data_IF_971582360869
#
_entry.id   IF_971582360869
#
_cell.length_a   1.000
_cell.length_b   1.000
_cell.length_c   1.000
_cell.angle_alpha   90.00
_cell.angle_beta   90.00
_cell.angle_gamma   90.00
#
_symmetry.space_group_name_H-M   'P 1'
#
loop_
_entity.id
_entity.type
_entity.pdbx_description
1 polymer ?
#
# COMPACT_ATOMS: atom_id res chain seq x y z
N UNK A 1 16.98 32.38 -36.19
CA UNK A 1 17.49 32.40 -34.97
C UNK A 1 16.02 31.27 -34.12
N UNK A 2 16.82 29.87 -33.64
CA UNK A 2 15.78 28.96 -32.79
C UNK A 2 15.94 29.33 -31.66
N UNK A 3 14.69 29.80 -30.69
CA UNK A 3 14.48 29.94 -29.66
C UNK A 3 14.33 28.53 -29.31
N UNK A 4 15.97 27.81 -28.35
CA UNK A 4 15.34 26.82 -27.24
C UNK A 4 14.90 26.82 -26.11
N UNK A 5 13.74 26.57 -25.97
CA UNK A 5 12.77 26.32 -24.67
C UNK A 5 13.94 25.55 -23.68
N UNK A 6 14.03 26.38 -22.49
CA UNK A 6 14.42 25.78 -21.60
C UNK A 6 14.08 23.97 -21.08
N UNK A 7 14.45 23.24 -20.76
CA UNK A 7 14.49 21.80 -20.35
C UNK A 7 14.08 22.39 -18.88
N UNK A 8 12.93 22.47 -18.30
CA UNK A 8 13.12 22.79 -16.76
C UNK A 8 12.21 21.44 -16.48
N UNK A 9 13.17 20.37 -15.75
CA UNK A 9 12.91 19.11 -15.24
C UNK A 9 12.03 20.07 -14.31
N UNK A 10 10.32 18.71 -14.21
CA UNK A 10 9.56 19.11 -13.28
C UNK A 10 10.22 18.68 -11.68
N UNK A 11 9.31 19.95 -11.22
CA UNK A 11 10.20 19.72 -9.68
C UNK A 11 10.17 18.31 -8.71
N UNK A 12 11.08 18.41 -8.43
CA UNK A 12 11.74 17.09 -7.53
C UNK A 12 10.43 17.14 -6.48
N UNK A 13 9.76 16.29 -6.66
CA UNK A 13 8.52 15.94 -5.40
C UNK A 13 9.23 15.92 -3.65
N UNK A 14 8.45 16.84 -3.16
CA UNK A 14 8.97 16.75 -1.39
C UNK A 14 9.04 15.30 -1.32
N UNK A 15 10.29 14.82 -0.83
CA UNK A 15 10.51 13.40 -0.29
C UNK A 15 9.99 13.52 1.17
N UNK A 16 9.05 14.35 1.49
CA UNK A 16 8.50 14.30 2.79
C UNK A 16 7.04 14.42 2.60
N UNK A 17 6.05 12.74 3.54
CA UNK A 17 4.88 12.90 3.77
C UNK A 17 4.75 13.65 5.18
N UNK A 18 3.97 14.66 4.60
CA UNK A 18 3.06 15.73 6.17
C UNK A 18 1.91 15.16 6.34
N UNK A 19 2.05 13.64 7.07
CA UNK A 19 1.08 13.61 8.04
C UNK A 19 1.75 13.35 9.28
N UNK A 20 1.19 14.04 10.98
CA UNK A 20 1.48 14.03 11.66
C UNK A 20 1.07 12.46 12.51
N UNK A 21 2.32 11.54 12.73
CA UNK A 21 2.18 10.21 12.82
C UNK A 21 2.77 9.72 13.95
N UNK A 22 2.81 9.14 14.92
CA UNK A 22 3.53 8.13 15.81
C UNK A 22 3.90 6.68 15.21
N UNK A 23 5.13 6.57 15.14
CA UNK A 23 5.79 5.33 14.33
C UNK A 23 6.00 4.74 15.36
N UNK A 24 5.09 2.99 15.23
CA UNK A 24 6.49 2.27 16.67
C UNK A 24 6.80 1.28 15.93
N UNK A 25 8.43 0.70 16.25
CA UNK A 25 8.92 0.21 15.83
C UNK A 25 9.07 -1.29 16.34
N UNK A 26 9.47 -2.43 15.82
CA UNK A 26 9.64 -3.50 15.66
C UNK A 26 10.64 -4.09 16.88
N UNK A 27 10.94 -4.80 17.71
CA UNK A 27 11.99 -5.75 18.13
C UNK A 27 13.34 -5.52 17.06
N UNK A 28 13.07 -5.68 15.34
CA UNK A 28 14.36 -5.11 14.79
C UNK A 28 14.25 -3.77 14.57
N UNK A 29 13.31 -2.90 15.00
CA UNK A 29 13.63 -1.46 14.94
C UNK A 29 14.56 -1.16 15.82
N UNK A 30 13.70 -1.11 16.65
CA UNK A 30 14.61 -1.06 18.25
C UNK A 30 16.10 -1.66 18.29
N UNK A 31 16.26 -2.67 18.08
CA UNK A 31 18.02 -2.92 17.52
C UNK A 31 18.62 -1.98 16.68
N UNK A 32 18.21 -1.39 15.97
CA UNK A 32 18.41 -0.55 14.87
C UNK A 32 18.47 0.77 15.40
N UNK A 33 17.52 1.01 15.46
CA UNK A 33 17.21 2.59 15.83
C UNK A 33 17.22 3.14 17.40
N UNK A 34 17.23 1.95 18.26
CA UNK A 34 16.91 2.45 19.59
C UNK A 34 18.43 3.23 20.73
N UNK A 35 19.38 3.70 19.73
CA UNK A 35 20.37 4.63 20.18
C UNK A 35 20.09 6.08 19.46
N UNK A 36 18.86 6.27 19.00
CA UNK A 36 18.53 7.36 18.51
C UNK A 36 17.62 7.97 19.44
N UNK A 37 17.99 9.38 20.06
CA UNK A 37 17.47 10.04 21.23
C UNK A 37 16.44 10.67 20.80
N UNK A 38 15.70 10.09 19.60
CA UNK A 38 14.70 11.07 19.25
C UNK A 38 13.11 9.76 19.19
N UNK A 39 13.82 8.70 19.49
CA UNK A 39 12.96 7.60 20.04
C UNK A 39 12.14 7.33 21.70
N UNK A 40 11.02 7.15 21.91
CA UNK A 40 10.66 7.56 23.08
C UNK A 40 9.51 6.63 23.46
N UNK A 41 9.16 6.17 24.39
CA UNK A 41 7.61 6.04 24.80
C UNK A 41 6.43 6.46 24.17
N UNK A 42 5.33 6.22 23.32
CA UNK A 42 4.32 6.25 23.03
C UNK A 42 3.21 5.16 23.09
N UNK A 43 2.47 5.84 22.97
CA UNK A 43 0.61 5.27 22.86
C UNK A 43 0.29 4.64 21.35
N UNK A 44 0.12 3.46 21.28
CA UNK A 44 -0.83 2.78 20.54
C UNK A 44 -2.02 2.98 20.39
N UNK A 45 -2.45 2.69 19.11
CA UNK A 45 -4.11 3.01 18.75
C UNK A 45 -4.75 2.01 20.38
N UNK A 46 -4.21 1.44 20.83
CA UNK A 46 -5.29 0.14 22.30
C UNK A 46 -4.50 1.34 23.01
N UNK A 47 -3.95 2.23 23.22
CA UNK A 47 -3.36 2.91 24.83
C UNK A 47 -2.26 2.01 25.53
N UNK A 48 -1.54 1.17 24.75
CA UNK A 48 -0.41 0.47 25.19
C UNK A 48 0.85 1.23 25.06
N UNK A 49 1.47 1.26 26.16
CA UNK A 49 2.89 1.95 25.74
C UNK A 49 3.69 0.73 24.97
N UNK A 50 4.47 1.79 23.96
CA UNK A 50 5.48 1.57 23.02
C UNK A 50 6.69 1.97 22.80
N UNK A 51 7.37 1.54 22.15
CA UNK A 51 8.46 2.23 21.68
C UNK A 51 8.67 3.21 20.32
N UNK A 52 8.87 3.98 20.11
CA UNK A 52 8.69 5.21 18.86
C UNK A 52 8.88 6.50 18.71
N UNK A 53 8.41 6.92 17.45
CA UNK A 53 8.81 7.98 17.11
C UNK A 53 7.66 9.14 16.84
N UNK A 54 7.50 10.40 17.23
CA UNK A 54 6.67 11.04 17.10
C UNK A 54 7.30 12.15 16.11
N UNK A 55 6.48 12.28 15.05
CA UNK A 55 6.62 12.97 13.45
C UNK A 55 5.91 13.91 12.80
N UNK A 56 5.98 15.64 13.16
CA UNK A 56 4.71 16.01 12.68
C UNK A 56 4.64 15.42 10.51
N UNK A 57 5.95 15.05 10.28
CA UNK A 57 6.30 14.64 8.76
C UNK A 57 7.22 13.79 8.82
N UNK A 58 7.06 12.96 7.64
CA UNK A 58 8.54 11.55 8.04
C UNK A 58 9.00 11.54 6.14
N UNK A 59 10.18 11.23 6.17
CA UNK A 59 10.89 11.04 4.36
C UNK A 59 10.12 9.26 4.25
N UNK A 60 9.55 9.54 3.02
CA UNK A 60 9.19 8.31 2.42
C UNK A 60 9.90 7.12 2.23
N UNK A 61 11.37 7.91 1.22
CA UNK A 61 12.09 6.47 1.32
C UNK A 61 12.59 6.10 2.56
N UNK A 62 12.91 6.73 3.16
CA UNK A 62 13.20 5.69 4.97
C UNK A 62 12.52 4.76 5.41
N UNK A 63 11.38 5.54 5.68
CA UNK A 63 10.04 4.66 5.90
C UNK A 63 10.29 3.50 5.17
N UNK A 64 9.66 3.45 3.99
CA UNK A 64 9.33 2.72 2.62
C UNK A 64 10.90 1.24 3.48
N UNK A 65 12.06 2.02 3.48
CA UNK A 65 12.87 1.12 3.85
C UNK A 65 12.91 0.67 5.15
N UNK A 66 12.31 0.91 6.05
CA UNK A 66 12.35 0.76 7.67
C UNK A 66 10.74 -0.48 7.47
N UNK A 67 10.10 -0.21 6.93
CA UNK A 67 9.07 -1.25 6.51
C UNK A 67 9.54 -2.43 5.84
N UNK A 68 10.03 -2.43 4.55
CA UNK A 68 10.82 -3.84 3.77
C UNK A 68 11.78 -4.27 5.00
N UNK A 69 12.44 -3.98 5.42
CA UNK A 69 13.01 -4.24 6.29
C UNK A 69 12.35 -4.90 7.82
N UNK A 70 11.05 -4.92 8.01
CA UNK A 70 10.28 -5.11 9.09
C UNK A 70 10.61 -4.27 10.59
N UNK A 71 11.46 -2.92 10.33
CA UNK A 71 11.67 -2.49 11.59
C UNK A 71 10.31 -1.35 11.90
N UNK A 72 9.48 -1.11 11.14
CA UNK A 72 7.94 -0.50 11.59
C UNK A 72 6.92 -1.49 12.14
N UNK A 73 6.08 -1.25 12.89
CA UNK A 73 5.55 -2.30 13.71
C UNK A 73 3.75 -1.20 13.32
N UNK A 74 3.21 -0.22 13.96
CA UNK A 74 2.76 0.35 13.40
C UNK A 74 2.54 2.04 13.21
N UNK A 75 1.91 2.54 11.64
CA UNK A 75 1.36 3.93 11.83
C UNK A 75 0.40 4.34 12.51
N UNK A 76 0.08 5.29 13.37
CA UNK A 76 -0.70 5.84 14.24
C UNK A 76 -0.89 6.84 14.02
N UNK A 77 -2.20 8.07 13.53
CA UNK A 77 -2.36 8.61 13.27
C UNK A 77 -3.44 9.07 14.52
N UNK A 78 -3.78 10.13 15.29
CA UNK A 78 -4.71 11.00 15.80
C UNK A 78 -5.11 12.11 15.59
N UNK A 79 -6.39 12.31 15.06
CA UNK A 79 -6.55 14.11 14.98
C UNK A 79 -7.95 14.44 14.64
N UNK A 80 -7.89 16.04 14.90
CA UNK A 80 -10.02 15.96 14.81
C UNK A 80 -10.38 15.85 13.24
N UNK A 81 -9.93 16.05 12.87
CA UNK A 81 -9.96 15.25 11.47
C UNK A 81 -8.83 15.42 10.44
N UNK A 82 -9.28 14.56 9.23
CA UNK A 82 -7.74 13.70 8.84
C UNK A 82 -8.68 13.81 7.12
N UNK A 83 -10.06 14.37 6.78
CA UNK A 83 -10.17 14.56 4.99
C UNK A 83 -8.92 16.18 4.43
N UNK A 84 -8.52 17.27 5.07
CA UNK A 84 -7.45 17.92 5.08
C UNK A 84 -6.09 17.11 4.66
N UNK A 85 -5.83 15.77 5.48
CA UNK A 85 -5.25 14.88 5.16
C UNK A 85 -4.97 13.62 3.82
N UNK A 86 -6.07 14.29 3.23
CA UNK A 86 -6.36 12.98 2.06
C UNK A 86 -5.02 12.77 1.49
N UNK A 87 -4.12 13.69 0.70
CA UNK A 87 -2.85 13.42 -0.15
C UNK A 87 -1.75 12.72 1.08
N UNK A 88 -1.94 12.85 2.31
CA UNK A 88 -0.61 12.56 2.88
C UNK A 88 -1.20 10.99 3.47
N UNK A 89 -2.62 10.70 3.55
CA UNK A 89 -2.97 9.75 3.51
C UNK A 89 -3.22 8.36 3.00
N UNK A 90 -3.26 8.72 1.54
CA UNK A 90 -3.68 8.20 0.43
C UNK A 90 -1.52 7.93 0.24
N UNK A 91 -0.49 9.00 0.31
CA UNK A 91 0.28 8.47 0.17
C UNK A 91 1.21 7.78 1.05
N UNK A 92 0.68 7.49 2.29
CA UNK A 92 1.05 6.69 3.55
C UNK A 92 0.85 5.10 2.98
N UNK A 93 -0.46 5.05 2.88
CA UNK A 93 -1.11 3.80 2.13
C UNK A 93 -0.59 3.50 1.46
N UNK A 94 0.09 4.11 0.03
CA UNK A 94 0.49 3.72 -0.97
C UNK A 94 1.98 3.07 -1.06
N UNK A 95 2.87 3.85 0.00
CA UNK A 95 3.98 4.09 0.44
C UNK A 95 4.43 2.19 0.97
N UNK A 96 2.79 2.10 2.11
CA UNK A 96 3.27 0.73 2.63
C UNK A 96 2.47 -0.41 2.23
N UNK A 97 2.14 -0.35 0.94
CA UNK A 97 1.67 -1.59 0.27
C UNK A 97 2.72 -1.65 -0.92
N UNK A 98 3.22 -0.93 -1.55
CA UNK A 98 4.65 -0.65 -2.03
C UNK A 98 5.43 -1.58 -1.55
N UNK A 99 5.82 -1.22 0.01
CA UNK A 99 7.13 -1.89 0.75
C UNK A 99 6.77 -3.16 0.71
N UNK A 100 5.65 -3.40 0.93
CA UNK A 100 5.51 -4.99 1.08
C UNK A 100 5.30 -5.64 -0.24
N UNK A 101 4.91 -5.23 -1.36
CA UNK A 101 5.14 -5.94 -2.37
C UNK A 101 6.56 -5.88 -3.13
N UNK A 102 7.23 -5.06 -2.85
CA UNK A 102 8.74 -4.90 -3.04
C UNK A 102 9.21 -5.81 -2.17
N UNK A 103 9.38 -5.91 -0.70
CA UNK A 103 9.48 -7.26 0.21
C UNK A 103 9.64 -8.71 -0.25
N UNK A 104 8.26 -8.90 -1.34
CA UNK A 104 7.71 -10.31 -1.91
C UNK A 104 8.44 -10.19 -3.03
N UNK A 105 8.23 -9.36 -4.10
CA UNK A 105 9.16 -9.14 -5.16
C UNK A 105 10.18 -10.27 -5.37
N UNK A 106 11.27 -10.46 -4.73
CA UNK A 106 12.74 -10.88 -5.18
C UNK A 106 11.79 -12.48 -4.58
N UNK A 107 11.59 -12.76 -3.78
CA UNK A 107 10.62 -14.37 -3.17
C UNK A 107 9.73 -14.62 -4.66
N UNK A 108 8.89 -14.69 -4.47
CA UNK A 108 8.11 -14.81 -5.77
C UNK A 108 8.60 -14.88 -7.47
N UNK A 109 9.53 -14.05 -7.15
CA UNK A 109 9.96 -13.78 -8.79
C UNK A 109 11.31 -15.10 -8.44
N UNK A 110 12.02 -15.28 -7.29
CA UNK A 110 12.55 -16.52 -7.35
C UNK A 110 12.04 -18.18 -7.62
N UNK A 111 10.90 -18.09 -6.93
CA UNK A 111 9.86 -19.08 -7.08
C UNK A 111 9.95 -19.20 -8.64
N UNK A 112 9.05 -18.54 -9.48
CA UNK A 112 8.73 -18.52 -10.48
C UNK A 112 9.93 -18.77 -11.62
N UNK A 113 11.20 -18.45 -11.54
CA UNK A 113 11.77 -18.48 -12.25
C UNK A 113 12.72 -19.91 -12.12
N UNK A 114 12.82 -20.57 -10.83
CA UNK A 114 13.46 -21.47 -10.97
C UNK A 114 12.52 -23.25 -11.07
N UNK A 115 11.58 -22.52 -11.39
CA UNK A 115 10.03 -23.34 -11.68
C UNK A 115 9.96 -23.36 -12.94
N UNK A 116 10.69 -22.51 -13.77
CA UNK A 116 10.48 -22.16 -15.20
C UNK A 116 10.98 -23.69 -16.25
N UNK A 117 10.46 -23.91 -17.29
CA UNK A 117 10.98 -25.03 -17.92
C UNK A 117 12.05 -24.63 -18.46
N UNK A 118 12.74 -23.31 -18.77
CA UNK A 118 13.79 -22.78 -19.33
C UNK A 118 15.06 -22.96 -18.32
N UNK A 119 14.72 -22.68 -16.74
CA UNK A 119 15.94 -22.77 -16.03
C UNK A 119 16.22 -24.45 -15.79
N UNK A 120 15.24 -25.12 -15.76
CA UNK A 120 14.93 -26.74 -16.04
C UNK A 120 15.45 -27.63 -17.16
N UNK A 121 15.49 -26.89 -18.19
CA UNK A 121 16.25 -27.64 -19.37
C UNK A 121 18.09 -26.80 -19.57
N UNK A 122 18.05 -25.83 -19.20
CA UNK A 122 19.03 -25.11 -18.65
C UNK A 122 20.20 -26.20 -17.57
N UNK A 123 20.02 -26.23 -16.86
CA UNK A 123 20.13 -27.17 -15.49
C UNK A 123 20.45 -28.35 -16.15
N UNK A 124 19.77 -29.43 -16.96
CA UNK A 124 19.94 -30.50 -17.55
C UNK A 124 20.82 -30.29 -18.78
N UNK A 125 21.29 -29.09 -19.51
CA UNK A 125 22.86 -29.25 -20.07
C UNK A 125 23.33 -29.04 -19.45
N UNK A 126 23.40 -28.27 -18.19
CA UNK A 126 24.94 -28.25 -17.22
C UNK A 126 25.13 -28.56 -15.96
N UNK A 127 24.97 -29.91 -16.16
CA UNK A 127 24.68 -30.57 -14.52
C UNK A 127 25.73 -30.35 -13.61
N UNK A 128 27.19 -30.10 -14.14
CA UNK A 128 27.93 -29.46 -13.48
C UNK A 128 27.60 -28.46 -12.58
N UNK A 129 26.92 -27.44 -13.11
CA UNK A 129 26.12 -26.08 -13.18
C UNK A 129 25.10 -25.49 -12.46
N UNK A 130 24.41 -26.56 -12.32
CA UNK A 130 23.11 -26.79 -12.01
C UNK A 130 22.47 -26.16 -11.17
N UNK A 131 21.57 -24.66 -10.90
CA UNK A 131 21.04 -23.50 -10.04
C UNK A 131 19.57 -23.82 -10.07
N UNK A 132 19.44 -24.69 -8.95
CA UNK A 132 18.06 -24.88 -8.50
C UNK A 132 17.36 -23.79 -7.27
N UNK A 133 18.35 -23.15 -6.57
CA UNK A 133 17.82 -22.12 -5.60
C UNK A 133 18.71 -20.57 -5.56
N UNK A 134 18.49 -20.20 -4.97
CA UNK A 134 19.53 -18.96 -5.03
C UNK A 134 20.28 -18.91 -3.70
N UNK A 135 20.17 -20.32 -2.86
CA UNK A 135 21.54 -20.34 -2.09
C UNK A 135 22.48 -20.77 -2.46
N UNK A 136 22.64 -21.57 -3.96
CA UNK A 136 23.32 -22.20 -4.77
C UNK A 136 24.14 -20.54 -5.23
N UNK A 137 23.55 -19.37 -5.06
CA UNK A 137 24.42 -18.45 -5.85
C UNK A 137 24.96 -17.48 -4.48
N UNK A 138 26.19 -17.08 -4.68
CA UNK A 138 27.02 -16.60 -3.69
C UNK A 138 26.69 -15.30 -3.31
N UNK A 139 26.12 -14.68 -2.61
CA UNK A 139 25.81 -12.88 -3.03
C UNK A 139 27.15 -12.03 -2.75
N UNK A 140 28.63 -12.65 -1.97
CA UNK A 140 29.58 -11.95 -1.90
C UNK A 140 30.28 -11.83 -3.76
N UNK A 141 30.12 -13.00 -4.09
CA UNK A 141 30.54 -13.34 -5.50
C UNK A 141 29.75 -12.35 -6.36
N UNK A 142 28.37 -12.40 -6.24
CA UNK A 142 27.61 -11.20 -7.38
C UNK A 142 27.73 -9.66 -6.87
N UNK A 143 27.66 -9.47 -5.51
CA UNK A 143 28.81 -8.07 -5.53
C UNK A 143 30.07 -7.84 -6.01
N UNK A 144 30.82 -8.33 -6.17
CA UNK A 144 32.11 -8.51 -6.49
C UNK A 144 31.84 -8.41 -8.07
N UNK A 145 31.05 -8.95 -8.77
CA UNK A 145 31.10 -8.91 -10.01
C UNK A 145 30.29 -7.85 -10.39
N UNK A 146 29.15 -7.23 -9.96
CA UNK A 146 28.46 -5.88 -10.11
C UNK A 146 29.77 -4.38 -9.57
N UNK A 147 30.60 -4.69 -9.16
CA UNK A 147 31.90 -3.44 -9.23
C UNK A 147 32.72 -3.57 -10.52
N UNK A 148 32.73 -4.94 -11.14
CA UNK A 148 33.12 -5.41 -12.92
C UNK A 148 32.58 -4.18 -13.60
N UNK A 149 33.12 -3.19 -14.25
CA UNK A 149 32.55 -2.11 -15.25
C UNK A 149 31.98 -2.84 -15.88
N UNK A 150 32.89 -4.10 -16.45
CA UNK A 150 31.62 -5.06 -17.88
C UNK A 150 30.93 -5.31 -17.72
N UNK A 151 30.69 -6.09 -16.09
CA UNK A 151 29.50 -6.81 -16.29
C UNK A 151 28.27 -5.54 -15.66
N UNK A 152 28.58 -4.90 -15.24
CA UNK A 152 27.99 -4.00 -14.44
C UNK A 152 27.14 -2.85 -15.47
N UNK A 153 28.19 -2.60 -16.85
CA UNK A 153 27.24 -2.38 -18.41
C UNK A 153 26.23 -3.05 -18.81
N UNK A 154 26.81 -4.48 -19.12
CA UNK A 154 26.26 -5.39 -19.66
C UNK A 154 24.58 -5.48 -19.21
N UNK A 155 24.86 -5.25 -17.17
CA UNK A 155 23.43 -5.62 -16.82
C UNK A 155 22.52 -4.95 -16.58
N UNK A 156 23.56 -3.51 -16.87
CA UNK A 156 22.35 -1.83 -17.14
C UNK A 156 21.83 -2.02 -18.24
N UNK A 157 22.27 -2.16 -19.62
CA UNK A 157 21.23 -2.72 -20.87
C UNK A 157 20.42 -3.74 -20.90
N UNK A 158 20.98 -4.69 -20.44
CA UNK A 158 19.81 -5.87 -19.96
C UNK A 158 18.61 -5.45 -19.14
N UNK A 159 18.94 -4.18 -18.25
CA UNK A 159 18.09 -4.13 -17.35
C UNK A 159 16.79 -2.97 -18.07
N UNK A 160 17.22 -2.64 -19.14
CA UNK A 160 16.95 -1.39 -20.20
C UNK A 160 15.79 -2.05 -21.25
N UNK A 161 16.68 -3.25 -21.68
CA UNK A 161 15.80 -3.77 -22.63
C UNK A 161 14.88 -4.45 -22.02
N UNK A 162 14.39 -4.97 -20.83
CA UNK A 162 14.15 -5.52 -19.57
C UNK A 162 12.56 -4.60 -19.86
N UNK A 163 13.27 -3.36 -19.38
CA UNK A 163 12.19 -2.45 -18.79
C UNK A 163 11.29 -2.16 -20.25
N UNK A 164 11.75 -1.78 -21.29
CA UNK A 164 11.05 -1.71 -22.64
C UNK A 164 10.28 -2.60 -23.05
N UNK A 165 10.50 -4.07 -22.99
CA UNK A 165 9.57 -5.25 -23.23
C UNK A 165 8.55 -5.43 -22.40
N UNK A 166 8.64 -5.09 -21.12
CA UNK A 166 7.69 -4.86 -20.04
C UNK A 166 6.86 -3.97 -20.22
N UNK A 167 7.40 -2.75 -20.57
CA UNK A 167 6.20 -0.94 -20.88
C UNK A 167 5.10 -1.71 -22.05
N UNK A 168 6.07 -2.16 -23.29
CA UNK A 168 5.60 -2.56 -24.11
C UNK A 168 4.46 -3.49 -23.96
N UNK A 169 4.55 -4.50 -23.25
CA UNK A 169 3.31 -5.69 -23.01
C UNK A 169 2.19 -5.03 -21.79
N UNK A 170 2.66 -4.05 -21.09
CA UNK A 170 1.68 -3.11 -20.33
C UNK A 170 0.54 -2.25 -20.67
N UNK A 171 1.81 -1.49 -22.15
CA UNK A 171 0.72 -0.72 -22.97
C UNK A 171 -0.17 -1.49 -23.69
N UNK A 172 0.50 -2.99 -24.28
CA UNK A 172 -0.56 -3.54 -25.39
C UNK A 172 -1.43 -4.55 -24.40
N UNK A 173 -2.22 -4.09 -23.35
CA UNK A 173 -3.09 -4.75 -22.56
C UNK A 173 -4.47 -4.14 -22.77
N UNK A 174 -5.55 -5.01 -23.18
CA UNK A 174 -6.23 -4.63 -23.18
C UNK A 174 -7.59 -4.34 -22.69
N UNK A 175 -7.22 -4.81 -21.07
CA UNK A 175 -8.40 -5.09 -19.88
C UNK A 175 -7.58 -3.93 -19.27
N UNK A 176 -7.07 -2.89 -19.35
CA UNK A 176 -6.33 -2.08 -18.25
C UNK A 176 -6.83 -0.85 -18.70
N UNK A 177 -7.41 -0.20 -17.43
CA UNK A 177 -7.67 1.38 -17.45
C UNK A 177 -6.48 2.01 -17.75
N UNK A 178 -6.39 3.00 -17.99
CA UNK A 178 -4.93 4.00 -18.45
C UNK A 178 -4.43 4.51 -17.06
N UNK A 179 -5.28 4.39 -16.07
CA UNK A 179 -4.73 4.91 -14.47
C UNK A 179 -3.71 3.55 -13.95
N UNK A 180 -4.31 2.39 -14.44
CA UNK A 180 -2.91 1.26 -14.13
C UNK A 180 -2.31 1.28 -15.00
N UNK A 181 -2.07 1.50 -16.19
CA UNK A 181 -1.53 2.00 -17.39
C UNK A 181 -0.36 2.42 -16.60
N UNK A 182 -0.80 3.38 -16.46
CA UNK A 182 0.39 4.90 -15.48
C UNK A 182 0.68 4.13 -13.94
N UNK A 183 0.29 3.69 -13.53
CA UNK A 183 0.55 3.19 -11.59
C UNK A 183 1.62 1.93 -11.94
N UNK A 184 1.17 1.03 -13.22
CA UNK A 184 2.19 0.13 -13.45
C UNK A 184 3.94 0.45 -14.58
N UNK A 185 3.61 1.48 -15.06
CA UNK A 185 4.75 1.66 -16.03
C UNK A 185 5.46 2.75 -15.11
N UNK A 186 4.74 3.80 -13.84
CA UNK A 186 5.71 4.59 -13.04
C UNK A 186 6.15 3.61 -11.88
N UNK A 187 5.75 2.55 -11.47
CA UNK A 187 6.75 1.61 -10.36
C UNK A 187 7.74 0.60 -11.42
N UNK A 188 7.81 0.67 -12.23
CA UNK A 188 8.57 -0.71 -12.94
C UNK A 188 9.91 -0.05 -12.67
N UNK A 189 10.78 0.55 -12.95
CA UNK A 189 12.12 1.02 -12.28
C UNK A 189 12.29 0.90 -11.12
N UNK A 190 11.49 1.20 -10.26
CA UNK A 190 12.08 0.77 -8.90
C UNK A 190 11.74 -0.38 -8.98
N UNK A 191 10.63 -1.35 -9.47
CA UNK A 191 10.40 -2.92 -8.93
C UNK A 191 12.05 -3.54 -9.91
N UNK A 192 12.23 -2.97 -10.61
CA UNK A 192 13.56 -3.84 -11.89
C UNK A 192 15.05 -3.42 -10.64
N UNK A 193 14.98 -2.60 -9.88
CA UNK A 193 16.24 -2.35 -8.76
C UNK A 193 15.91 -3.09 -7.53
N UNK A 194 14.46 -3.29 -7.11
CA UNK A 194 14.22 -3.78 -6.45
C UNK A 194 14.33 -5.11 -6.30
N UNK A 195 14.67 -5.97 -7.82
CA UNK A 195 14.96 -7.58 -7.86
C UNK A 195 16.38 -7.53 -6.64
N UNK A 196 16.34 -9.09 -6.40
CA UNK A 196 17.04 -9.58 -5.70
C UNK A 196 18.53 -9.64 -6.95
N UNK A 197 19.57 -8.78 -6.55
CA UNK A 197 21.39 -9.61 -7.50
C UNK A 197 21.16 -10.47 -7.94
N UNK A 198 20.94 -11.77 -6.91
CA UNK A 198 20.96 -13.22 -7.36
C UNK A 198 20.16 -13.30 -8.28
N UNK A 199 19.17 -13.11 -8.54
CA UNK A 199 18.15 -13.42 -9.61
C UNK A 199 18.64 -12.37 -11.03
N UNK A 200 19.19 -11.18 -10.76
CA UNK A 200 19.41 -11.08 -12.24
C UNK A 200 21.15 -11.66 -12.52
N UNK A 201 21.46 -11.90 -11.33
CA UNK A 201 22.67 -12.94 -11.91
C UNK A 201 21.94 -14.22 -12.54
N UNK A 202 21.50 -14.86 -11.72
CA UNK A 202 21.30 -16.50 -12.85
C UNK A 202 20.43 -15.76 -14.01
N UNK A 203 19.49 -14.79 -14.65
CA UNK A 203 19.25 -13.86 -14.94
C UNK A 203 20.16 -13.75 -16.48
N UNK A 204 21.28 -13.32 -16.16
CA UNK A 204 22.51 -13.02 -16.75
C UNK A 204 22.84 -14.61 -17.82
N UNK A 205 23.58 -15.14 -16.60
CA UNK A 205 24.07 -16.60 -17.03
C UNK A 205 22.92 -17.27 -18.28
N UNK A 206 21.65 -17.45 -17.91
CA UNK A 206 20.90 -17.64 -18.81
C UNK A 206 20.72 -16.89 -20.16
N UNK A 207 20.83 -15.65 -20.19
CA UNK A 207 20.40 -14.53 -21.13
C UNK A 207 21.63 -14.85 -22.39
N UNK A 208 22.82 -15.34 -21.69
CA UNK A 208 24.01 -15.26 -22.45
C UNK A 208 24.32 -16.73 -22.79
N UNK A 209 23.39 -17.90 -23.68
CA UNK A 209 23.23 -18.94 -23.92
C UNK A 209 22.27 -18.64 -25.13
N UNK A 210 22.01 -20.45 -25.61
CA UNK A 210 20.68 -20.32 -26.70
C UNK A 210 19.23 -19.80 -26.43
N UNK A 211 19.14 -19.85 -24.70
CA UNK A 211 18.44 -19.71 -23.98
C UNK A 211 17.98 -18.39 -24.17
N UNK A 212 18.05 -17.24 -24.58
CA UNK A 212 18.12 -16.04 -24.36
C UNK A 212 17.19 -15.58 -24.35
N UNK A 213 16.23 -16.05 -25.38
CA UNK A 213 14.86 -15.59 -25.77
C UNK A 213 13.74 -16.17 -24.88
N UNK A 214 13.78 -17.41 -24.59
CA UNK A 214 13.11 -18.01 -23.63
C UNK A 214 12.99 -17.30 -22.35
N UNK A 215 14.28 -17.20 -21.86
CA UNK A 215 14.60 -16.76 -20.81
C UNK A 215 14.03 -14.93 -20.37
N UNK A 216 14.42 -14.14 -21.33
CA UNK A 216 13.83 -12.78 -21.68
C UNK A 216 12.03 -12.74 -21.66
N UNK A 217 11.48 -13.77 -22.21
CA UNK A 217 10.07 -14.09 -22.42
C UNK A 217 9.77 -14.39 -20.77
N UNK A 218 10.48 -15.62 -19.85
CA UNK A 218 9.89 -15.75 -18.63
C UNK A 218 10.13 -14.58 -17.82
N UNK A 219 11.32 -13.68 -18.16
CA UNK A 219 11.46 -12.82 -16.84
C UNK A 219 10.15 -11.40 -17.14
N UNK A 220 9.99 -11.23 -18.36
CA UNK A 220 9.20 -10.32 -19.00
C UNK A 220 7.68 -10.24 -18.33
N UNK A 221 7.34 -11.62 -18.19
CA UNK A 221 6.12 -12.19 -18.08
C UNK A 221 5.82 -12.28 -16.26
N UNK A 222 6.71 -12.46 -15.84
CA UNK A 222 6.95 -12.35 -14.02
C UNK A 222 6.95 -11.07 -13.70
N UNK A 223 7.57 -10.41 -14.20
CA UNK A 223 7.53 -8.78 -13.82
C UNK A 223 6.29 -8.29 -14.10
N UNK A 224 5.67 -8.27 -15.16
CA UNK A 224 4.23 -7.88 -15.94
C UNK A 224 3.29 -8.47 -14.74
N UNK A 225 3.30 -10.04 -14.51
CA UNK A 225 2.29 -10.75 -13.71
C UNK A 225 2.36 -10.05 -12.44
N UNK A 226 3.63 -9.89 -12.16
CA UNK A 226 3.78 -9.16 -10.01
C UNK A 226 3.51 -7.68 -10.15
N UNK A 227 3.20 -6.77 -11.46
CA UNK A 227 2.91 -5.34 -11.41
C UNK A 227 1.31 -5.68 -11.36
N UNK A 228 0.55 -6.61 -11.67
CA UNK A 228 -0.66 -6.68 -11.64
C UNK A 228 -1.21 -6.11 -10.11
N UNK A 229 -0.08 -7.04 -8.88
CA UNK A 229 -0.56 -6.54 -7.61
C UNK A 229 -0.43 -4.95 -7.15
N UNK A 230 -0.15 -3.68 -8.74
CA UNK A 230 -0.05 -2.41 -7.87
C UNK A 230 -1.59 -1.87 -7.69
N UNK A 231 -2.38 -2.82 -8.28
CA UNK A 231 -3.75 -1.82 -8.45
C UNK A 231 -4.47 -2.28 -7.18
N UNK A 232 -3.86 -2.66 -6.20
CA UNK A 232 -4.80 -3.06 -4.67
C UNK A 232 -3.96 -2.10 -4.26
N UNK A 233 -3.18 -1.58 -4.56
CA UNK A 233 -2.46 0.16 -3.91
C UNK A 233 -3.60 1.13 -4.19
N UNK A 234 -3.79 1.05 -5.51
CA UNK A 234 -4.90 2.25 -5.66
C UNK A 234 -6.31 2.16 -5.61
N UNK A 235 -6.95 0.89 -5.14
CA UNK A 235 -8.13 0.42 -5.00
C UNK A 235 -8.48 0.73 -3.43
N UNK A 236 -7.44 -0.17 -2.48
CA UNK A 236 -7.42 0.17 -1.26
C UNK A 236 -7.29 1.36 -0.21
N UNK A 237 -6.51 2.53 -1.11
CA UNK A 237 -6.29 3.92 -1.02
C UNK A 237 -7.95 4.84 -0.96
N UNK A 238 -8.59 4.52 -2.31
CA UNK A 238 -9.97 5.00 -2.28
C UNK A 238 -10.81 4.33 -1.62
N UNK A 239 -10.88 3.09 -0.88
CA UNK A 239 -11.72 2.33 0.17
C UNK A 239 -11.10 3.11 1.41
N UNK A 240 -9.88 3.21 1.53
CA UNK A 240 -9.73 3.92 3.28
C UNK A 240 -10.31 5.07 2.56
N UNK A 241 -10.02 6.08 1.75
CA UNK A 241 -10.08 7.42 1.84
C UNK A 241 -12.25 7.31 2.47
N UNK A 242 -13.10 6.59 1.35
CA UNK A 242 -14.66 6.56 1.81
C UNK A 242 -14.70 6.14 3.28
N UNK A 243 -13.96 5.29 3.98
CA UNK A 243 -13.75 5.20 5.47
C UNK A 243 -13.45 6.11 6.19
N UNK A 244 -12.37 6.88 5.79
CA UNK A 244 -12.02 8.08 6.51
C UNK A 244 -13.14 9.02 6.60
N UNK A 245 -13.69 9.18 5.39
CA UNK A 245 -15.13 10.41 4.64
C UNK A 245 -16.38 10.27 5.55
N UNK A 246 -16.55 8.82 5.90
CA UNK A 246 -17.77 8.30 6.52
C UNK A 246 -17.36 8.51 8.26
N UNK A 247 -16.17 8.34 8.85
CA UNK A 247 -15.72 8.27 10.06
C UNK A 247 -15.94 9.64 10.21
N UNK A 248 -15.11 10.46 9.60
CA UNK A 248 -15.32 12.21 9.94
C UNK A 248 -16.62 12.90 10.06
N UNK A 249 -17.55 12.17 9.00
CA UNK A 249 -19.21 12.57 8.92
C UNK A 249 -19.71 12.58 10.46
N UNK A 250 -19.40 10.93 10.42
CA UNK A 250 -20.09 10.30 11.90
C UNK A 250 -19.90 11.26 12.78
N UNK A 251 -18.40 11.20 13.05
CA UNK A 251 -17.54 12.46 14.08
C UNK A 251 -18.30 13.43 14.41
N UNK A 252 -18.20 14.20 13.42
CA UNK A 252 -18.55 15.63 13.52
C UNK A 252 -19.79 15.80 13.51
N UNK A 253 -20.92 15.07 13.05
CA UNK A 253 -22.63 14.90 13.55
C UNK A 253 -22.57 14.32 14.65
N UNK A 254 -22.08 13.87 15.34
CA UNK A 254 -22.18 13.50 16.64
C UNK A 254 -21.63 14.72 17.73
N UNK A 255 -20.43 15.35 17.70
CA UNK A 255 -20.20 16.44 18.08
C UNK A 255 -21.13 17.59 18.08
N UNK A 256 -21.60 17.87 17.12
CA UNK A 256 -22.66 18.76 16.76
C UNK A 256 -23.72 18.82 17.53
N UNK A 257 -24.64 17.58 17.44
CA UNK A 257 -25.83 17.14 18.02
C UNK A 257 -25.64 17.52 19.54
N UNK A 258 -24.60 16.58 20.10
CA UNK A 258 -24.32 16.23 21.74
C UNK A 258 -23.89 17.93 21.84
N UNK A 259 -24.00 18.77 21.33
CA UNK A 259 -23.91 19.88 22.21
C UNK A 259 -24.58 21.10 21.48
N UNK A 260 -25.70 20.28 21.02
CA UNK A 260 -27.06 21.04 20.90
C UNK A 260 -26.24 22.19 19.40
N UNK A 261 -25.38 22.12 18.69
CA UNK A 261 -24.97 23.49 17.95
C UNK A 261 -26.19 23.52 16.65
N UNK A 262 -26.51 21.95 16.49
CA UNK A 262 -27.62 21.79 14.89
C UNK A 262 -28.50 19.71 15.46
N UNK A 263 -29.44 20.56 15.17
CA UNK A 263 -30.76 19.38 15.10
C UNK A 263 -30.27 18.28 13.81
N UNK A 264 -30.58 16.55 13.81
CA UNK A 264 -30.09 16.15 13.03
C UNK A 264 -31.00 16.36 11.68
N UNK A 265 -31.94 17.40 11.38
CA UNK A 265 -32.30 17.48 10.06
C UNK A 265 -31.55 18.24 9.17
N UNK A 266 -30.55 19.38 10.09
CA UNK A 266 -30.21 20.29 9.50
C UNK A 266 -28.56 20.21 9.47
N UNK A 267 -27.85 18.92 10.28
CA UNK A 267 -27.00 18.31 10.14
C UNK A 267 -26.10 18.16 9.15
N UNK A 268 -26.36 18.59 7.63
CA UNK A 268 -25.78 17.70 6.70
C UNK A 268 -25.23 19.18 6.61
N UNK A 269 -26.19 20.17 6.50
CA UNK A 269 -25.96 21.94 5.68
C UNK A 269 -24.61 22.30 6.67
N UNK A 270 -24.73 21.90 8.40
CA UNK A 270 -24.28 22.24 9.35
C UNK A 270 -22.87 22.14 8.81
N UNK A 271 -22.61 20.92 8.80
CA UNK A 271 -20.64 20.42 9.07
C UNK A 271 -20.23 21.15 7.28
N UNK A 272 -21.26 21.76 6.38
CA UNK A 272 -20.73 21.90 4.85
C UNK A 272 -20.09 23.24 5.25
N UNK A 273 -20.42 23.76 6.46
CA UNK A 273 -20.06 24.82 6.57
C UNK A 273 -18.40 25.14 6.50
N UNK A 274 -17.38 25.99 6.46
CA UNK A 274 -16.24 26.08 7.08
C UNK A 274 -16.12 26.05 8.30
N UNK A 275 -16.66 27.42 8.83
CA UNK A 275 -16.59 27.83 10.16
C UNK A 275 -17.23 27.21 11.27
N UNK A 276 -18.49 26.09 11.02
CA UNK A 276 -18.83 25.54 11.98
C UNK A 276 -18.03 24.04 12.12
N UNK A 277 -17.61 23.67 10.65
CA UNK A 277 -16.53 22.77 11.12
C UNK A 277 -15.25 23.39 12.13
N UNK A 278 -14.90 24.29 11.94
CA UNK A 278 -13.47 25.05 12.60
C UNK A 278 -14.50 25.03 14.46
N UNK A 279 -15.86 24.88 14.70
CA UNK A 279 -15.98 25.04 15.85
C UNK A 279 -15.72 23.38 16.41
N UNK A 280 -16.55 22.70 15.70
CA UNK A 280 -16.54 21.18 16.07
C UNK A 280 -15.24 20.63 16.16
N UNK A 281 -14.10 21.04 15.05
CA UNK A 281 -12.33 20.69 15.56
C UNK A 281 -12.46 21.19 17.45
N UNK A 282 -12.33 22.43 17.43
CA UNK A 282 -12.01 23.07 18.42
C UNK A 282 -12.76 22.33 20.12
N UNK A 283 -13.49 22.30 19.83
CA UNK A 283 -15.23 20.63 20.62
C UNK A 283 -13.77 19.66 20.56
N UNK A 284 -13.45 18.67 19.91
CA UNK A 284 -13.08 17.96 19.50
C UNK A 284 -11.65 17.92 19.71
N UNK A 285 -11.18 18.27 19.56
CA UNK A 285 -9.87 18.99 20.71
C UNK A 285 -9.39 18.86 22.29
N UNK A 286 -10.72 19.56 22.70
CA UNK A 286 -10.64 19.79 23.87
C UNK A 286 -11.17 18.90 24.57
N UNK A 287 -12.34 18.22 24.25
CA UNK A 287 -12.75 17.11 25.24
C UNK A 287 -12.35 15.82 24.38
N UNK A 288 -10.96 15.47 23.91
CA UNK A 288 -9.50 14.39 23.54
C UNK A 288 -10.11 13.46 22.90
N UNK A 289 -11.85 14.32 22.46
CA UNK A 289 -12.52 13.11 20.57
C UNK A 289 -11.79 12.92 19.26
N UNK A 290 -10.72 12.31 19.64
CA UNK A 290 -10.20 12.46 17.89
C UNK A 290 -10.73 11.25 17.27
N UNK A 291 -10.43 11.23 16.02
CA UNK A 291 -10.33 10.72 14.89
C UNK A 291 -9.30 9.69 14.53
N UNK A 292 -9.28 8.00 14.82
CA UNK A 292 -7.82 7.44 15.15
C UNK A 292 -7.95 6.76 13.79
N UNK A 293 -6.44 6.94 12.95
CA UNK A 293 -6.34 5.91 12.08
C UNK A 293 -4.85 5.13 12.39
N UNK A 294 -4.99 3.74 11.77
CA UNK A 294 -3.63 3.44 11.93
C UNK A 294 -3.46 2.27 11.01
N UNK A 295 -2.02 1.80 10.60
CA UNK A 295 -1.56 0.76 9.72
C UNK A 295 -0.78 0.15 10.69
N UNK A 296 -1.40 -1.00 10.77
CA UNK A 296 -0.53 -2.36 11.70
C UNK A 296 0.03 -3.07 10.52
N UNK A 297 1.32 -3.48 10.79
CA UNK A 297 2.02 -4.36 9.70
C UNK A 297 2.42 -5.43 10.39
N UNK A 298 1.70 -5.78 11.46
CA UNK A 298 2.70 -6.87 13.01
C UNK A 298 1.97 -7.20 13.77
N UNK A 299 -0.06 -7.52 12.89
CA UNK A 299 -0.85 -7.82 13.73
C UNK A 299 -1.00 -9.54 14.30
N UNK A 300 0.21 -9.84 15.19
CA UNK A 300 0.47 -10.69 16.41
C UNK A 300 1.39 -11.62 15.62
N UNK A 301 2.87 -11.74 15.93
CA UNK A 301 3.99 -12.75 16.19
C UNK A 301 3.22 -14.68 15.89
N UNK A 302 3.31 -14.42 14.61
CA UNK A 302 3.31 -15.67 13.98
C UNK A 302 2.73 -15.47 12.15
N UNK A 303 3.92 -14.09 11.96
CA UNK A 303 3.83 -14.39 10.55
C UNK A 303 5.13 -15.85 10.28
N UNK A 304 4.86 -17.02 9.80
CA UNK A 304 5.99 -17.31 9.06
C UNK A 304 6.80 -16.61 7.77
N UNK A 305 7.92 -17.04 8.04
CA UNK A 305 8.47 -15.98 6.64
C UNK A 305 7.97 -15.28 5.42
N UNK A 306 6.72 -15.86 5.13
CA UNK A 306 5.69 -15.53 3.89
C UNK A 306 5.16 -14.81 3.71
N UNK A 307 4.33 -14.45 4.72
CA UNK A 307 2.74 -13.72 4.33
C UNK A 307 2.99 -12.31 5.19
N UNK A 308 2.71 -11.22 4.71
CA UNK A 308 2.68 -9.61 5.44
C UNK A 308 1.16 -9.45 5.50
N UNK A 309 1.04 -9.49 6.83
CA UNK A 309 -0.86 -9.25 7.50
C UNK A 309 -0.62 -7.82 7.53
N UNK A 310 -1.36 -7.01 6.96
CA UNK A 310 -1.29 -5.37 7.00
C UNK A 310 -2.97 -5.06 7.71
N UNK A 311 -3.11 -4.36 8.87
CA UNK A 311 -4.70 -4.09 9.42
C UNK A 311 -4.24 -2.85 9.21
N UNK A 312 -5.69 -2.50 8.32
CA UNK A 312 -5.60 -0.89 8.53
C UNK A 312 -6.98 -0.68 9.42
N UNK A 313 -7.17 0.44 10.44
CA UNK A 313 -8.18 0.48 11.39
C UNK A 313 -8.56 2.27 11.01
N UNK A 314 -10.40 2.65 10.88
CA UNK A 314 -10.15 3.84 11.32
C UNK A 314 -11.37 3.83 12.05
N UNK A 315 -11.28 4.49 13.11
CA UNK A 315 -12.13 4.57 14.46
C UNK A 315 -12.37 6.20 14.36
N UNK A 316 -14.34 6.28 14.87
CA UNK A 316 -14.24 7.59 15.31
C UNK A 316 -15.41 7.69 16.56
N UNK A 317 -15.53 8.25 16.85
CA UNK A 317 -16.40 8.54 18.82
C UNK A 317 -18.00 8.40 18.04
N UNK A 318 -18.49 7.64 18.80
CA UNK A 318 -20.31 7.05 18.57
C UNK A 318 -20.64 5.78 18.04
N UNK A 319 -21.22 5.38 18.83
CA UNK A 319 -21.30 3.65 18.36
C UNK A 319 -22.72 3.78 17.65
N UNK A 320 -22.10 2.53 16.82
CA UNK A 320 -23.47 2.12 15.94
C UNK A 320 -24.05 1.36 16.68
N UNK A 321 -25.10 1.00 17.01
CA UNK A 321 -26.04 -0.22 17.08
C UNK A 321 -25.97 -1.34 16.07
N UNK A 322 -26.48 -2.57 16.93
CA UNK A 322 -26.45 -4.07 16.38
C UNK A 322 -27.47 -3.60 15.13
N UNK A 323 -28.57 -3.16 14.68
CA UNK A 323 -28.86 -3.43 13.59
C UNK A 323 -28.39 -2.57 12.46
N UNK A 324 -27.52 -1.57 12.82
CA UNK A 324 -26.89 -1.05 11.71
C UNK A 324 -25.70 -1.76 11.49
N UNK A 325 -24.63 -2.22 12.48
CA UNK A 325 -23.90 -2.94 12.13
C UNK A 325 -24.42 -4.32 11.25
N UNK A 326 -25.39 -4.36 11.48
CA UNK A 326 -25.58 -6.05 10.87
C UNK A 326 -25.99 -5.53 9.42
N UNK A 327 -26.47 -4.35 9.21
CA UNK A 327 -27.10 -3.59 7.62
C UNK A 327 -25.98 -3.48 7.10
N UNK A 328 -24.82 -2.97 7.91
CA UNK A 328 -23.63 -2.33 6.93
C UNK A 328 -22.74 -3.90 6.58
N UNK A 329 -22.92 -4.97 7.58
CA UNK A 329 -21.76 -6.12 7.18
C UNK A 329 -22.92 -6.39 6.18
N UNK A 330 -24.10 -6.57 5.97
CA UNK A 330 -24.78 -7.23 4.56
C UNK A 330 -23.88 -6.49 3.04
N UNK A 331 -24.40 -5.18 3.46
CA UNK A 331 -23.95 -4.40 2.17
C UNK A 331 -22.79 -4.60 2.27
N UNK A 332 -21.55 -4.93 2.51
CA UNK A 332 -20.51 -4.95 2.80
C UNK A 332 -20.42 -6.78 1.86
N UNK A 333 -21.07 -7.62 1.62
CA UNK A 333 -21.21 -8.63 1.21
C UNK A 333 -22.02 -8.87 0.20
N UNK A 334 -22.71 -7.69 -0.62
CA UNK A 334 -23.48 -7.97 -1.47
C UNK A 334 -23.06 -8.10 -2.79
N UNK A 335 -23.24 -8.64 -3.84
CA UNK A 335 -22.42 -9.07 -5.21
C UNK A 335 -23.01 -8.08 -6.14
N UNK A 336 -21.96 -7.51 -6.72
CA UNK A 336 -21.81 -6.35 -7.21
C UNK A 336 -20.96 -7.04 -8.92
N UNK A 337 -20.95 -8.15 -9.26
CA UNK A 337 -20.84 -8.79 -10.47
C UNK A 337 -21.95 -7.94 -11.32
N UNK A 338 -20.92 -7.33 -12.33
CA UNK A 338 -21.13 -7.03 -14.03
C UNK A 338 -21.30 -5.64 -13.39
N UNK A 339 -21.57 -4.96 -12.67
CA UNK A 339 -21.24 -3.26 -12.34
C UNK A 339 -19.62 -2.94 -13.26
N UNK A 340 -19.46 -1.97 -14.01
CA UNK A 340 -18.33 -1.31 -14.26
C UNK A 340 -18.75 -0.28 -13.65
N UNK A 341 -17.12 0.32 -12.80
CA UNK A 341 -16.80 1.19 -11.98
C UNK A 341 -17.28 2.80 -13.46
N UNK A 342 -16.61 2.29 -14.59
CA UNK A 342 -17.14 3.62 -15.01
C UNK A 342 -18.78 3.72 -15.27
N UNK A 343 -19.44 2.60 -15.68
CA UNK A 343 -20.95 2.93 -15.56
C UNK A 343 -21.59 3.26 -14.43
N UNK A 344 -20.88 3.59 -13.57
CA UNK A 344 -21.24 4.03 -12.58
C UNK A 344 -21.30 5.18 -12.02
N UNK A 345 -19.85 5.98 -12.20
CA UNK A 345 -19.71 7.06 -12.52
C UNK A 345 -20.14 7.77 -13.36
N UNK A 346 -20.41 7.55 -14.76
CA UNK A 346 -21.70 8.18 -15.43
C UNK A 346 -23.15 8.66 -15.17
N UNK A 347 -23.67 7.62 -14.16
CA UNK A 347 -24.91 7.67 -13.46
C UNK A 347 -24.48 9.19 -12.38
N UNK A 348 -24.37 10.25 -13.05
CA UNK A 348 -24.30 11.05 -11.74
C UNK A 348 -25.19 11.85 -11.05
N UNK A 349 -25.73 10.38 -9.71
CA UNK A 349 -26.58 10.68 -8.43
C UNK A 349 -25.48 11.01 -7.75
N UNK A 350 -25.57 12.42 -7.28
CA UNK A 350 -25.00 13.22 -6.39
C UNK A 350 -25.39 12.67 -4.40
N UNK A 351 -26.67 11.82 -5.39
CA UNK A 351 -27.22 12.03 -3.83
C UNK A 351 -27.27 10.31 -3.12
N UNK A 352 -25.72 10.03 -3.76
CA UNK A 352 -25.20 8.23 -3.44
C UNK A 352 -24.05 8.41 -2.54
N UNK A 353 -23.73 9.81 -2.17
CA UNK A 353 -22.34 9.61 -1.79
C UNK A 353 -22.93 9.57 -0.25
N UNK A 354 -22.85 8.37 0.95
CA UNK A 354 -23.11 8.12 1.96
C UNK A 354 -23.52 6.62 1.82
N UNK A 355 -23.47 5.91 0.91
CA UNK A 355 -23.96 4.18 1.05
C UNK A 355 -23.61 3.77 -0.09
N UNK A 356 -22.75 4.04 -0.93
CA UNK A 356 -22.98 3.35 -2.86
C UNK A 356 -21.88 2.57 -2.67
N UNK A 357 -20.43 3.87 -2.98
CA UNK A 357 -19.27 3.56 -3.53
C UNK A 357 -18.61 3.02 -3.05
N UNK A 358 -18.18 2.98 -1.46
CA UNK A 358 -16.87 2.18 -0.26
C UNK A 358 -17.74 1.09 -0.64
N UNK A 359 -18.84 -0.10 -0.98
CA UNK A 359 -19.38 -1.13 -1.25
C UNK A 359 -18.68 -1.68 -2.94
N UNK A 360 -18.89 -0.82 -3.81
CA UNK A 360 -18.30 -1.18 -4.91
C UNK A 360 -17.07 -1.49 -4.27
N UNK A 361 -16.22 -0.13 -3.76
CA UNK A 361 -14.47 -0.45 -3.84
C UNK A 361 -14.20 -1.80 -3.07
N UNK A 362 -14.89 -2.09 -1.95
CA UNK A 362 -14.67 -3.42 -1.27
C UNK A 362 -14.58 -4.43 -2.13
N UNK A 363 -16.24 -4.62 -2.76
CA UNK A 363 -15.93 -5.81 -3.61
C UNK A 363 -15.68 -6.06 -4.77
N UNK A 364 -14.87 -5.04 -5.53
CA UNK A 364 -13.76 -5.00 -6.49
C UNK A 364 -12.58 -5.25 -5.81
N UNK A 365 -11.87 -4.69 -5.01
CA UNK A 365 -10.95 -5.49 -4.03
C UNK A 365 -11.05 -6.85 -3.76
N UNK A 366 -11.89 -7.13 -3.02
CA UNK A 366 -12.24 -8.65 -2.53
C UNK A 366 -12.05 -9.60 -4.06
N UNK A 367 -12.74 -8.86 -5.15
CA UNK A 367 -12.54 -9.99 -6.46
C UNK A 367 -10.74 -9.89 -6.74
N UNK A 368 -10.52 -9.13 -6.99
CA UNK A 368 -8.92 -9.43 -7.07
C UNK A 368 -8.32 -9.76 -6.07
N UNK A 369 -8.57 -9.83 -4.53
CA UNK A 369 -7.59 -10.65 -3.76
C UNK A 369 -8.20 -11.98 -4.03
N UNK A 370 -9.31 -12.68 -4.05
CA UNK A 370 -9.73 -14.00 -4.59
C UNK A 370 -8.62 -14.38 -5.51
N UNK A 371 -9.02 -13.62 -6.81
CA UNK A 371 -7.93 -13.84 -7.96
C UNK A 371 -6.73 -14.07 -7.85
N UNK A 372 -5.95 -13.53 -6.83
CA UNK A 372 -4.92 -13.73 -6.52
C UNK A 372 -4.24 -14.01 -5.13
N UNK A 373 -5.37 -14.81 -4.61
CA UNK A 373 -5.01 -15.93 -3.83
C UNK A 373 -4.63 -15.31 -2.09
N UNK A 374 -5.14 -13.78 -2.10
CA UNK A 374 -4.73 -13.04 -0.67
C UNK A 374 -6.11 -12.73 0.27
N UNK A 375 -5.76 -12.96 0.87
CA UNK A 375 -6.89 -13.11 2.16
C UNK A 375 -7.18 -11.53 2.73
N UNK A 376 -8.31 -11.30 2.09
CA UNK A 376 -9.02 -10.48 2.78
C UNK A 376 -10.39 -10.12 3.05
N UNK A 377 -10.62 -9.11 4.23
CA UNK A 377 -11.99 -8.91 4.82
C UNK A 377 -11.81 -7.49 5.10
N UNK A 378 -13.23 -6.77 5.22
CA UNK A 378 -13.55 -5.95 6.26
C UNK A 378 -14.20 -6.00 6.93
N UNK A 379 -14.41 -5.15 8.51
CA UNK A 379 -15.38 -5.58 9.19
C UNK A 379 -15.83 -3.87 9.83
N UNK A 380 -16.56 -3.77 10.38
CA UNK A 380 -17.12 -2.61 11.11
C UNK A 380 -18.08 -3.27 12.54
N UNK A 381 -17.58 -2.46 13.28
CA UNK A 381 -18.08 -3.01 14.46
C UNK A 381 -17.76 -1.79 15.85
N UNK A 382 -18.70 -2.41 16.51
CA UNK A 382 -18.70 -0.63 17.66
C UNK A 382 -17.54 -1.49 18.82
N UNK A 383 -16.87 -0.36 19.73
CA UNK A 383 -16.01 -0.69 21.04
C UNK A 383 -16.54 0.22 21.88
N UNK A 384 -17.74 -0.67 22.19
CA UNK A 384 -18.68 0.12 23.92
C UNK A 384 -17.55 0.80 25.09
N UNK A 385 -16.86 -0.11 25.27
CA UNK A 385 -15.67 0.10 26.21
C UNK A 385 -15.03 1.81 26.24
N UNK A 386 -15.06 1.98 24.89
CA UNK A 386 -14.20 3.28 24.09
C UNK A 386 -15.05 4.43 23.68
N UNK A 387 -16.49 3.90 23.53
CA UNK A 387 -17.50 4.84 22.36
C UNK A 387 -16.94 5.15 21.35
N UNK A 388 -16.66 4.07 20.40
CA UNK A 388 -16.23 4.16 19.08
C UNK A 388 -16.68 3.18 17.95
N UNK A 389 -17.08 3.47 17.16
CA UNK A 389 -17.07 2.61 15.93
C UNK A 389 -15.81 2.18 15.00
N UNK A 390 -15.52 1.43 14.57
CA UNK A 390 -14.28 1.07 13.57
C UNK A 390 -14.30 0.48 12.82
N UNK A 391 -13.97 0.48 11.67
CA UNK A 391 -13.77 -0.08 10.52
C UNK A 391 -11.97 -0.58 10.72
N UNK A 392 -12.32 -1.30 10.22
CA UNK A 392 -11.18 -2.49 9.75
C UNK A 392 -10.80 -3.37 8.90
N UNK A 393 -9.97 -2.87 7.91
CA UNK A 393 -8.90 -3.61 6.79
C UNK A 393 -8.50 -4.61 7.10
N UNK A 394 -8.70 -6.02 6.96
CA UNK A 394 -7.34 -7.19 7.39
C UNK A 394 -7.36 -7.79 5.70
N UNK A 395 -5.67 -7.68 5.30
CA UNK A 395 -5.25 -8.31 4.00
C UNK A 395 -3.77 -8.83 4.46
N UNK A 396 -3.91 -9.82 4.08
CA UNK A 396 -2.71 -10.98 3.91
C UNK A 396 -1.71 -10.61 2.66
N UNK A 397 -1.10 -9.93 2.54
CA UNK A 397 -0.26 -9.34 1.57
C UNK A 397 1.13 -10.62 0.96
#
# INVERSE_FOLDING_TARGET
MMQTAPNLLPPRKDPFISLPSTIILTGAGMKFLGSNPSVQKVSNREGAHKEGLLSPSFNAQTVQKLIMKSMIEEIYVTQPELLSMRSAIISTNNLIVYAILYRKLSPALAKALFESRVVKDFNRKNPKHSIVDLKHVSQQKVEALQKQQVYAARLADIKRDIRELVTERILSSLNLTDEDIEARVKSLPKFIEWVDPRIWFVFYIIYNTDFKVQITNVFVNMLAAYLDHTRIATHLSNLLMEFVQNSEKAHLERIAVKNSLSTRDNIDKFIRSRENREVLKKISVHNNELIDLSWNMNPDRIATHSLSRIQIQVSNYGLIDESTAQRLARKMKSDVEGINLASFYSEGSADQLGAGLGLLYNSYLEEICRKEGIPYRVSIFPEPKKERTTVKIDMTL
#
